data_IF_310710897315
#
_entry.id   IF_310710897315
#
_cell.length_a   1.000
_cell.length_b   1.000
_cell.length_c   1.000
_cell.angle_alpha   90.00
_cell.angle_beta   90.00
_cell.angle_gamma   90.00
#
_symmetry.space_group_name_H-M   'P 1'
#
loop_
_entity.id
_entity.type
_entity.pdbx_description
1 polymer ?
#
# COMPACT_ATOMS: atom_id res chain seq x y z
N UNK A 1 -2.90 17.89 3.84
CA UNK A 1 -3.94 17.22 2.61
C UNK A 1 -3.73 17.12 0.98
N UNK A 2 -3.85 18.37 0.77
CA UNK A 2 -3.58 18.35 -1.00
C UNK A 2 -1.92 17.55 -1.19
N UNK A 3 -1.09 17.85 -0.46
CA UNK A 3 -0.18 17.49 -1.03
C UNK A 3 0.08 15.50 -0.86
N UNK A 4 -0.35 14.94 0.53
CA UNK A 4 -0.83 13.84 0.83
C UNK A 4 -1.60 13.07 -0.51
N UNK A 5 -2.72 14.04 -0.76
CA UNK A 5 -3.85 13.66 -2.22
C UNK A 5 -2.78 13.29 -3.48
N UNK A 6 -2.19 14.16 -3.77
CA UNK A 6 -1.13 14.56 -5.19
C UNK A 6 -0.09 13.43 -4.96
N UNK A 7 0.32 13.01 -4.02
CA UNK A 7 1.85 12.32 -3.61
C UNK A 7 1.02 10.95 -3.97
N UNK A 8 -0.21 10.31 -3.13
CA UNK A 8 -0.96 8.85 -4.11
C UNK A 8 -1.25 8.95 -5.18
N UNK A 9 -1.58 10.00 -6.01
CA UNK A 9 -1.80 9.36 -6.96
C UNK A 9 -0.92 9.50 -8.01
N UNK A 10 0.91 9.89 -7.68
CA UNK A 10 1.66 9.72 -8.52
C UNK A 10 2.11 8.55 -8.18
N UNK A 11 1.82 7.71 -6.22
CA UNK A 11 2.27 6.26 -6.72
C UNK A 11 1.73 5.78 -7.14
N UNK A 12 0.08 6.36 -7.75
CA UNK A 12 -0.75 5.14 -8.17
C UNK A 12 -0.31 4.62 -9.61
N UNK A 13 0.30 6.60 -9.83
CA UNK A 13 0.96 5.92 -11.65
C UNK A 13 2.29 5.23 -11.72
N UNK A 14 2.88 4.81 -10.73
CA UNK A 14 4.31 4.30 -10.32
C UNK A 14 3.92 3.45 -10.31
N UNK A 15 3.26 2.48 -9.33
CA UNK A 15 2.86 1.39 -9.46
C UNK A 15 1.86 0.62 -10.57
N UNK A 16 1.09 1.37 -11.29
CA UNK A 16 0.65 1.11 -12.58
C UNK A 16 1.63 0.58 -13.53
N UNK A 17 2.84 1.77 -13.54
CA UNK A 17 3.77 1.48 -14.48
C UNK A 17 4.56 -0.11 -14.02
N UNK A 18 5.00 -0.04 -13.10
CA UNK A 18 6.07 -1.60 -12.70
C UNK A 18 4.43 -2.51 -12.73
N UNK A 19 3.19 -2.34 -12.34
CA UNK A 19 2.16 -3.52 -12.62
C UNK A 19 2.61 -3.65 -14.47
N UNK A 20 2.52 -2.98 -15.08
CA UNK A 20 2.89 -3.13 -16.94
C UNK A 20 4.11 -3.91 -17.05
N UNK A 21 4.80 -3.28 -16.46
CA UNK A 21 6.50 -3.81 -16.78
C UNK A 21 6.12 -5.41 -16.09
N UNK A 22 5.96 -5.62 -15.09
CA UNK A 22 5.44 -7.35 -14.92
C UNK A 22 4.64 -7.60 -15.66
N UNK A 23 3.33 -7.14 -16.20
CA UNK A 23 2.31 -8.02 -17.13
C UNK A 23 3.45 -8.03 -18.57
N UNK A 24 3.96 -7.11 -18.71
CA UNK A 24 4.88 -7.72 -20.26
C UNK A 24 5.49 -8.80 -20.13
N UNK A 25 5.95 -8.99 -18.67
CA UNK A 25 7.22 -10.43 -18.82
C UNK A 25 5.87 -11.68 -18.31
N UNK A 26 5.18 -11.81 -17.60
CA UNK A 26 4.20 -12.72 -17.20
C UNK A 26 3.54 -13.11 -18.18
N UNK A 27 2.73 -12.18 -19.07
CA UNK A 27 1.66 -12.49 -19.78
C UNK A 27 1.43 -11.30 -20.87
N UNK A 28 2.38 -11.16 -21.67
CA UNK A 28 2.75 -10.71 -23.35
C UNK A 28 1.71 -10.30 -24.30
N UNK A 29 0.97 -11.60 -24.46
CA UNK A 29 -0.23 -11.23 -24.72
C UNK A 29 -1.32 -10.43 -24.50
N UNK A 30 -1.45 -9.93 -22.79
CA UNK A 30 -2.31 -8.88 -22.66
C UNK A 30 -2.24 -8.73 -21.32
N UNK A 31 -1.71 -7.44 -21.72
CA UNK A 31 -0.61 -6.28 -21.28
C UNK A 31 -1.21 -5.55 -20.61
N UNK A 32 -2.81 -5.60 -20.73
CA UNK A 32 -3.94 -4.43 -20.39
C UNK A 32 -3.71 -4.76 -18.95
N UNK A 33 -3.94 -3.28 -18.31
CA UNK A 33 -3.73 -3.40 -16.37
C UNK A 33 -5.03 -2.95 -16.28
N UNK A 34 -5.88 -3.72 -15.05
CA UNK A 34 -6.84 -3.08 -14.97
C UNK A 34 -6.70 -3.10 -13.16
N UNK A 35 -7.66 -2.44 -12.50
CA UNK A 35 -7.77 -2.22 -10.68
C UNK A 35 -6.53 -3.21 -9.79
N UNK A 36 -7.29 -4.43 -10.11
CA UNK A 36 -6.39 -5.66 -9.70
C UNK A 36 -5.03 -6.13 -9.60
N UNK A 37 -4.79 -5.59 -11.09
CA UNK A 37 -3.25 -5.77 -11.42
C UNK A 37 -2.09 -4.59 -10.46
N UNK A 38 -2.89 -3.44 -9.54
CA UNK A 38 -1.69 -2.63 -8.78
C UNK A 38 -1.19 -3.56 -8.06
N UNK A 39 -1.90 -4.39 -7.51
CA UNK A 39 -0.89 -5.62 -6.67
C UNK A 39 0.36 -6.03 -6.97
N UNK A 40 0.32 -6.04 -8.50
CA UNK A 40 1.77 -7.16 -9.09
C UNK A 40 2.63 -5.76 -8.98
N UNK A 41 2.18 -4.14 -9.20
CA UNK A 41 3.22 -3.29 -8.79
C UNK A 41 3.64 -2.96 -7.77
N UNK A 42 2.67 -3.35 -6.52
CA UNK A 42 2.75 -3.32 -5.08
C UNK A 42 3.60 -4.46 -4.86
N UNK A 43 3.76 -5.78 -5.08
CA UNK A 43 4.57 -6.85 -4.89
C UNK A 43 5.62 -7.08 -5.46
N UNK A 44 5.92 -6.38 -7.04
CA UNK A 44 7.04 -6.16 -7.70
C UNK A 44 7.91 -4.92 -6.51
N UNK A 45 7.95 -4.04 -5.82
CA UNK A 45 8.02 -3.02 -5.01
C UNK A 45 8.71 -3.33 -3.80
N UNK A 46 7.60 -4.31 -3.60
CA UNK A 46 8.01 -4.80 -1.84
C UNK A 46 9.24 -6.00 -2.32
N UNK A 47 9.32 -6.79 -3.06
CA UNK A 47 10.85 -7.48 -3.59
C UNK A 47 11.93 -6.60 -4.09
N UNK A 48 11.87 -5.75 -4.47
CA UNK A 48 12.44 -4.68 -4.88
C UNK A 48 13.44 -4.00 -3.80
N UNK A 49 11.86 -3.40 -2.94
CA UNK A 49 12.89 -2.77 -1.61
C UNK A 49 13.50 -3.63 -0.94
N UNK A 50 13.29 -5.03 -0.75
CA UNK A 50 13.74 -5.88 0.08
C UNK A 50 15.45 -5.83 -0.38
N UNK A 51 15.45 -6.59 -1.77
CA UNK A 51 16.77 -6.92 -2.56
C UNK A 51 18.02 -5.68 -2.63
N UNK A 52 17.10 -4.51 -2.83
CA UNK A 52 17.95 -3.42 -2.74
C UNK A 52 18.60 -3.04 -1.42
N UNK A 53 17.60 -3.57 0.00
CA UNK A 53 18.41 -2.92 1.19
C UNK A 53 19.38 -3.67 1.22
N UNK A 54 19.33 -5.47 0.94
CA UNK A 54 20.65 -5.98 1.15
C UNK A 54 21.98 -5.74 0.86
N UNK A 55 21.73 -4.58 0.11
CA UNK A 55 23.31 -3.75 -0.59
C UNK A 55 23.31 -2.58 0.11
N UNK A 56 22.21 -1.86 -0.36
CA UNK A 56 21.88 0.08 0.38
C UNK A 56 21.02 0.52 0.75
N UNK A 57 21.18 1.74 1.44
CA UNK A 57 20.43 1.67 1.98
C UNK A 57 19.33 2.48 1.29
N UNK A 58 17.89 2.21 1.32
CA UNK A 58 17.15 2.43 0.59
C UNK A 58 16.66 4.09 0.29
N UNK A 59 16.96 5.29 1.16
CA UNK A 59 16.65 6.52 1.08
C UNK A 59 17.30 7.33 -0.13
N UNK A 60 18.30 6.11 -1.09
CA UNK A 60 19.21 7.25 -2.20
C UNK A 60 17.52 6.38 -3.51
N UNK A 61 17.27 5.65 -3.38
CA UNK A 61 16.36 5.06 -4.06
C UNK A 61 14.92 5.40 -4.80
N UNK A 62 14.58 6.34 -3.78
CA UNK A 62 12.80 6.89 -4.03
C UNK A 62 12.60 7.17 -5.37
N UNK A 63 13.96 8.30 -5.79
CA UNK A 63 13.56 9.22 -7.43
C UNK A 63 13.41 8.51 -8.29
N UNK A 64 15.08 7.22 -8.29
CA UNK A 64 15.43 6.31 -9.46
C UNK A 64 13.88 5.90 -9.97
N UNK A 65 13.36 4.82 -8.81
CA UNK A 65 12.38 3.84 -8.50
C UNK A 65 11.48 4.63 -9.10
N UNK A 66 10.79 6.23 -8.64
CA UNK A 66 9.86 6.32 -9.31
C UNK A 66 9.61 7.19 -10.73
N UNK A 67 10.83 7.40 -11.30
CA UNK A 67 10.95 7.66 -12.56
C UNK A 67 10.96 6.54 -13.27
N UNK A 68 11.35 5.85 -12.61
CA UNK A 68 11.43 4.02 -14.03
C UNK A 68 9.64 3.73 -13.92
N UNK A 69 9.34 3.71 -12.40
CA UNK A 69 7.69 3.11 -12.92
C UNK A 69 7.20 4.29 -13.49
N UNK A 70 7.09 5.73 -13.23
CA UNK A 70 6.22 7.01 -13.98
C UNK A 70 6.78 6.79 -15.58
N UNK A 71 7.85 6.17 -16.09
CA UNK A 71 8.33 5.80 -17.37
C UNK A 71 7.38 4.65 -17.96
N UNK A 72 7.54 4.18 -17.44
CA UNK A 72 6.45 2.40 -17.91
C UNK A 72 5.29 2.92 -17.75
N UNK A 73 5.02 4.10 -16.75
CA UNK A 73 3.19 4.22 -16.73
C UNK A 73 3.22 5.36 -18.01
N UNK A 74 4.05 5.84 -18.19
CA UNK A 74 3.92 6.80 -19.53
C UNK A 74 3.88 6.02 -21.03
N UNK A 75 4.48 4.69 -20.79
CA UNK A 75 4.52 3.90 -21.83
C UNK A 75 3.46 3.12 -22.38
N UNK A 76 2.55 2.71 -21.11
CA UNK A 76 1.53 2.10 -21.25
C UNK A 76 0.06 3.30 -21.44
N UNK A 77 0.41 3.99 -21.13
CA UNK A 77 -0.44 5.37 -21.65
C UNK A 77 -0.63 5.05 -23.04
N UNK A 78 0.34 5.10 -23.81
CA UNK A 78 0.81 5.04 -24.93
C UNK A 78 0.54 4.46 -25.50
N UNK A 79 0.80 2.82 -25.45
CA UNK A 79 0.30 2.10 -26.08
C UNK A 79 -1.10 1.48 -25.67
N UNK A 80 -2.17 2.44 -25.15
CA UNK A 80 -3.68 2.69 -24.60
C UNK A 80 -3.46 1.33 -23.31
N UNK A 81 -2.97 0.58 -22.57
CA UNK A 81 -3.12 -0.53 -21.93
C UNK A 81 -3.38 -0.50 -20.59
N UNK A 82 -3.63 0.99 -20.10
CA UNK A 82 -4.18 1.31 -18.85
C UNK A 82 -6.03 1.33 -18.52
N UNK A 83 -6.82 0.46 -18.12
CA UNK A 83 -8.10 0.35 -18.11
C UNK A 83 -8.32 0.59 -16.04
N UNK A 84 -7.24 1.67 -15.53
CA UNK A 84 -7.68 2.13 -14.28
C UNK A 84 -8.37 2.92 -13.98
N UNK A 85 -9.40 3.01 -13.46
CA UNK A 85 -10.34 4.12 -12.72
C UNK A 85 -9.64 4.85 -11.76
N UNK A 86 -8.68 5.38 -12.43
CA UNK A 86 -7.88 7.25 -11.08
C UNK A 86 -9.12 7.58 -9.85
N UNK A 87 -9.86 8.04 -10.87
CA UNK A 87 -10.91 8.89 -10.34
C UNK A 87 -11.99 8.05 -9.03
N UNK A 88 -11.92 6.79 -9.18
CA UNK A 88 -12.35 6.28 -8.45
C UNK A 88 -11.36 5.85 -7.22
N UNK A 89 -10.45 5.32 -7.32
CA UNK A 89 -9.28 5.41 -6.54
C UNK A 89 -8.89 6.94 -5.60
N UNK A 90 -9.31 7.67 -6.47
CA UNK A 90 -8.91 9.40 -5.64
C UNK A 90 -10.36 9.34 -4.87
N UNK A 91 -11.36 9.14 -5.35
CA UNK A 91 -12.61 9.39 -4.31
C UNK A 91 -12.57 8.58 -3.05
N UNK A 92 -12.28 7.37 -3.60
CA UNK A 92 -11.77 6.24 -2.50
C UNK A 92 -10.98 7.07 -0.79
N UNK A 93 -10.01 7.05 -1.67
CA UNK A 93 -8.70 8.01 -1.07
C UNK A 93 -8.99 9.12 -0.47
N UNK A 94 -9.83 10.19 -1.20
CA UNK A 94 -9.91 11.21 -0.68
C UNK A 94 -10.59 11.08 0.84
N UNK A 95 -12.20 10.84 0.83
CA UNK A 95 -12.59 10.20 1.49
C UNK A 95 -11.73 9.85 2.62
N UNK A 96 -11.19 8.92 3.04
CA UNK A 96 -10.62 8.18 4.19
C UNK A 96 -8.93 9.28 4.35
N UNK A 97 -8.78 10.02 3.73
CA UNK A 97 -7.45 10.71 3.93
C UNK A 97 -8.26 11.90 5.58
N UNK A 98 -9.26 12.38 5.05
CA UNK A 98 -9.80 13.45 6.29
C UNK A 98 -10.24 12.87 7.61
N UNK A 99 -10.21 11.52 7.53
CA UNK A 99 -10.34 10.28 8.59
C UNK A 99 -9.36 10.60 9.30
N UNK A 100 -8.12 9.99 8.20
CA UNK A 100 -7.18 9.53 8.82
C UNK A 100 -6.02 10.69 9.61
N UNK A 101 -6.41 11.91 9.39
CA UNK A 101 -5.88 13.07 9.79
C UNK A 101 -6.48 13.47 11.17
N UNK A 102 -7.57 13.38 11.16
CA UNK A 102 -8.22 13.79 12.25
C UNK A 102 -7.73 12.73 13.61
N UNK A 103 -7.04 11.57 13.61
CA UNK A 103 -6.45 10.50 14.57
C UNK A 103 -5.45 10.90 15.07
N UNK A 104 -4.74 10.93 16.04
CA UNK A 104 -3.56 10.85 16.66
C UNK A 104 -2.60 9.37 15.93
N UNK A 105 -1.13 9.81 16.09
CA UNK A 105 -0.42 8.47 16.20
C UNK A 105 -0.40 7.16 17.46
N UNK A 106 -0.09 6.15 16.60
CA UNK A 106 -0.29 5.12 17.67
C UNK A 106 1.05 5.19 18.71
N UNK A 107 0.78 4.59 19.73
CA UNK A 107 2.19 4.48 20.53
C UNK A 107 3.19 3.51 19.99
N UNK A 108 2.86 2.29 19.18
CA UNK A 108 4.02 1.78 18.99
C UNK A 108 4.26 2.78 17.73
N UNK A 109 3.62 3.06 16.50
CA UNK A 109 4.30 3.91 15.72
C UNK A 109 6.01 4.90 16.16
N UNK A 110 5.81 5.82 17.13
CA UNK A 110 7.33 6.15 17.53
C UNK A 110 7.62 5.16 18.31
N UNK A 111 7.07 4.51 18.83
CA UNK A 111 8.57 3.51 19.64
C UNK A 111 8.83 2.59 19.10
N UNK A 112 8.91 2.13 17.71
CA UNK A 112 9.88 1.36 17.32
C UNK A 112 9.43 0.98 15.54
N UNK A 113 8.23 0.90 14.88
CA UNK A 113 8.01 1.10 13.75
C UNK A 113 8.85 2.12 12.97
N UNK A 114 8.70 3.59 13.41
CA UNK A 114 9.19 4.73 12.59
C UNK A 114 10.56 4.37 12.50
N UNK A 115 11.14 3.76 14.15
CA UNK A 115 12.56 3.65 14.13
C UNK A 115 13.10 2.23 13.22
N UNK A 116 12.40 1.27 13.01
CA UNK A 116 12.61 0.15 12.14
C UNK A 116 12.51 1.03 10.73
N UNK A 117 11.99 1.67 10.09
CA UNK A 117 11.75 2.56 8.85
C UNK A 117 13.08 3.24 8.31
N UNK A 118 13.42 3.98 10.06
CA UNK A 118 14.78 4.83 9.63
C UNK A 118 15.90 3.65 9.76
N UNK A 119 15.86 2.86 10.36
CA UNK A 119 17.29 2.02 10.25
C UNK A 119 17.26 1.33 8.55
N UNK A 120 16.07 0.92 8.16
CA UNK A 120 15.96 0.61 6.99
C UNK A 120 16.73 1.22 5.54
N UNK A 121 15.80 3.14 6.20
CA UNK A 121 15.98 3.76 5.13
C UNK A 121 18.16 4.17 5.29
N UNK A 122 18.01 4.71 6.38
CA UNK A 122 19.77 4.93 6.77
C UNK A 122 20.99 4.09 6.21
N UNK A 123 20.34 2.60 6.78
CA UNK A 123 21.56 1.18 6.43
C UNK A 123 21.22 0.16 5.95
N UNK A 124 22.22 -0.25 4.90
CA UNK A 124 21.69 -1.47 4.30
C UNK A 124 21.11 -2.44 5.37
N UNK A 125 20.41 -3.50 5.39
CA UNK A 125 20.10 -4.42 6.29
C UNK A 125 21.18 -5.00 7.60
N UNK A 126 20.72 -4.70 8.80
CA UNK A 126 21.89 -4.92 9.71
C UNK A 126 20.66 -5.85 10.52
N UNK A 127 22.12 -7.32 10.60
CA UNK A 127 21.95 -8.15 11.15
C UNK A 127 21.78 -8.19 12.88
N UNK A 128 21.16 -9.08 13.81
CA UNK A 128 21.11 -8.81 15.21
C UNK A 128 20.49 -7.65 15.84
N UNK A 129 19.48 -6.82 14.81
CA UNK A 129 18.75 -5.27 15.65
C UNK A 129 18.02 -5.96 16.87
N UNK A 130 17.85 -7.48 16.57
CA UNK A 130 16.83 -7.75 17.77
C UNK A 130 17.62 -7.65 19.50
N UNK A 131 18.83 -7.95 19.32
CA UNK A 131 19.71 -7.94 20.33
C UNK A 131 19.79 -6.80 20.92
N UNK A 132 19.13 -5.75 20.11
CA UNK A 132 19.70 -4.03 21.07
C UNK A 132 17.97 -4.01 21.38
N UNK A 133 16.79 -4.34 20.71
CA UNK A 133 15.85 -4.41 21.15
C UNK A 133 14.72 -5.33 20.77
N UNK A 134 13.58 -6.44 21.01
CA UNK A 134 13.47 -7.34 20.56
C UNK A 134 12.51 -7.32 19.67
N UNK A 135 11.43 -6.37 19.87
CA UNK A 135 10.52 -5.44 19.14
C UNK A 135 11.32 -5.49 17.68
N UNK A 136 12.37 -4.78 17.23
CA UNK A 136 13.53 -4.16 15.95
C UNK A 136 13.33 -5.69 15.20
N UNK A 137 13.69 -7.10 15.90
CA UNK A 137 13.29 -8.31 14.90
C UNK A 137 12.17 -8.36 14.30
N UNK A 138 10.89 -7.55 14.59
CA UNK A 138 9.97 -7.70 13.72
C UNK A 138 10.18 -7.35 12.38
N UNK A 139 10.60 -7.48 11.44
CA UNK A 139 11.03 -7.07 10.01
C UNK A 139 9.78 -7.62 9.50
N UNK A 140 9.43 -6.54 9.34
CA UNK A 140 8.33 -6.50 7.55
C UNK A 140 8.43 -6.00 6.09
N UNK A 141 8.06 -6.82 5.56
CA UNK A 141 8.76 -6.42 4.09
C UNK A 141 7.92 -5.18 3.68
N UNK A 142 6.59 -5.09 4.37
CA UNK A 142 5.57 -3.61 4.25
C UNK A 142 7.14 -2.52 4.48
N UNK A 143 7.52 -2.77 5.91
CA UNK A 143 8.48 -1.28 6.03
C UNK A 143 9.63 -1.41 5.21
N UNK A 144 10.48 -2.74 4.81
CA UNK A 144 11.16 -1.72 3.50
C UNK A 144 10.39 -1.14 2.49
N UNK A 145 9.44 -1.54 1.75
CA UNK A 145 8.63 -0.36 1.07
C UNK A 145 8.15 0.91 1.34
N UNK A 146 8.36 0.84 2.77
CA UNK A 146 7.55 2.45 3.47
C UNK A 146 8.88 3.23 3.32
N UNK A 147 10.34 2.73 3.37
CA UNK A 147 11.15 2.78 3.46
C UNK A 147 11.88 3.59 2.68
N UNK A 148 11.53 2.54 0.97
CA UNK A 148 11.85 2.76 -0.33
C UNK A 148 11.28 4.23 -0.50
N UNK A 149 9.75 4.34 -0.45
CA UNK A 149 9.02 5.52 -0.84
C UNK A 149 8.76 6.41 0.00
N UNK A 150 9.49 6.44 0.81
CA UNK A 150 9.63 7.51 1.94
C UNK A 150 10.04 8.82 1.47
N UNK A 151 8.99 9.88 1.85
CA UNK A 151 9.27 11.02 1.12
C UNK A 151 8.53 12.00 1.94
N UNK A 152 9.79 13.18 2.64
CA UNK A 152 9.48 14.34 3.72
C UNK A 152 9.25 15.36 2.65
N UNK A 153 8.52 16.33 3.01
CA UNK A 153 8.09 17.58 2.72
C UNK A 153 7.53 18.39 3.70
N UNK A 154 7.98 19.14 4.32
CA UNK A 154 7.50 20.38 4.98
C UNK A 154 6.92 19.47 6.01
N UNK A 155 6.23 19.48 6.46
CA UNK A 155 5.28 18.67 7.56
C UNK A 155 4.66 17.48 7.10
N UNK A 156 5.06 16.81 6.14
CA UNK A 156 4.08 15.72 5.59
C UNK A 156 5.09 14.61 5.77
N UNK A 157 4.58 13.64 5.91
CA UNK A 157 5.37 12.39 5.84
C UNK A 157 4.58 11.45 5.24
N UNK A 158 4.99 10.84 4.00
CA UNK A 158 4.19 9.42 2.89
C UNK A 158 3.77 8.37 3.81
N UNK A 159 4.67 8.00 5.14
CA UNK A 159 4.51 6.75 5.46
C UNK A 159 3.08 6.65 5.94
N UNK A 160 2.24 7.66 6.52
CA UNK A 160 0.84 7.81 7.19
C UNK A 160 -0.13 7.11 6.19
N UNK A 161 0.07 7.28 4.74
CA UNK A 161 -1.40 7.46 4.13
C UNK A 161 -0.73 5.92 2.86
N UNK A 162 0.29 5.23 3.33
CA UNK A 162 0.85 4.05 2.19
C UNK A 162 -0.69 3.08 2.29
N UNK A 163 -0.87 2.46 3.95
CA UNK A 163 -2.00 1.94 4.09
C UNK A 163 -3.12 1.65 2.84
N UNK A 164 -4.02 3.07 2.73
CA UNK A 164 -5.04 3.16 1.88
C UNK A 164 -4.92 2.90 0.48
N UNK A 165 -3.94 2.80 0.19
CA UNK A 165 -3.15 2.29 -1.09
C UNK A 165 -4.18 0.63 -1.48
N UNK A 166 -3.54 -0.06 -0.73
CA UNK A 166 -4.27 -1.70 -0.55
C UNK A 166 -5.57 -1.36 -0.24
N UNK A 167 -6.08 -0.86 0.36
CA UNK A 167 -7.79 -0.66 0.81
C UNK A 167 -7.85 -0.13 -0.13
N UNK A 168 -7.85 0.99 -0.92
CA UNK A 168 -8.38 1.23 -2.19
C UNK A 168 -8.57 -0.04 -3.54
N UNK A 169 -7.77 -0.40 -3.21
CA UNK A 169 -7.85 -1.27 -4.45
C UNK A 169 -9.25 -2.56 -3.91
N UNK A 170 -9.20 -2.94 -2.27
CA UNK A 170 -10.18 -3.68 -1.65
C UNK A 170 -11.20 -3.18 -2.08
N UNK A 171 -11.64 -1.65 -1.97
CA UNK A 171 -13.33 -1.11 -2.04
C UNK A 171 -13.48 -0.77 -3.46
N UNK A 172 -12.14 -0.72 -4.33
CA UNK A 172 -13.11 -0.85 -5.83
C UNK A 172 -13.33 -2.28 -6.21
N UNK A 173 -12.57 -3.34 -5.79
CA UNK A 173 -13.10 -4.74 -5.97
C UNK A 173 -14.82 -4.50 -5.93
N UNK A 174 -15.54 -3.79 -4.40
CA UNK A 174 -16.62 -3.88 -4.03
C UNK A 174 -17.69 -3.51 -5.44
N UNK A 175 -16.97 -2.08 -5.77
CA UNK A 175 -17.49 -1.14 -6.71
C UNK A 175 -17.93 -2.16 -8.05
N UNK A 176 -16.69 -2.54 -8.34
CA UNK A 176 -16.19 -3.31 -10.05
C UNK A 176 -17.57 -4.57 -10.10
N UNK A 177 -17.66 -5.66 -8.94
CA UNK A 177 -18.23 -7.14 -9.08
C UNK A 177 -19.57 -6.49 -8.18
N UNK A 178 -20.59 -5.89 -8.72
CA UNK A 178 -21.86 -6.29 -8.23
C UNK A 178 -22.31 -7.56 -8.37
N UNK A 179 -23.10 -8.12 -7.94
CA UNK A 179 -24.08 -9.62 -7.45
C UNK A 179 -23.22 -11.04 -7.66
N UNK A 180 -22.02 -10.86 -7.08
CA UNK A 180 -21.40 -12.14 -7.08
C UNK A 180 -21.33 -12.44 -5.61
N UNK A 181 -20.78 -13.92 -4.87
CA UNK A 181 -21.10 -14.43 -3.80
C UNK A 181 -19.53 -13.85 -3.41
N UNK A 182 -18.80 -13.72 -3.89
CA UNK A 182 -17.08 -12.79 -3.41
C UNK A 182 -17.39 -11.47 -2.96
N UNK A 183 -18.61 -10.79 -3.73
CA UNK A 183 -19.32 -9.21 -3.69
C UNK A 183 -19.67 -9.13 -2.38
N UNK A 184 -20.54 -9.97 -2.08
CA UNK A 184 -21.59 -9.86 -0.41
C UNK A 184 -20.09 -9.93 0.53
N UNK A 185 -19.40 -11.51 0.40
CA UNK A 185 -18.10 -11.49 1.19
C UNK A 185 -17.72 -10.18 1.35
N UNK A 186 -16.69 -9.36 0.32
CA UNK A 186 -15.79 -8.12 0.85
C UNK A 186 -16.65 -7.24 1.17
N UNK A 187 -18.23 -6.45 0.98
CA UNK A 187 -19.05 -5.78 1.42
C UNK A 187 -18.95 -6.79 3.03
N UNK A 188 -19.56 -7.64 3.33
CA UNK A 188 -19.34 -7.94 4.77
C UNK A 188 -18.22 -7.45 5.37
N UNK A 189 -17.16 -7.83 4.77
CA UNK A 189 -15.64 -7.59 5.39
C UNK A 189 -15.28 -6.44 5.27
N UNK A 190 -15.51 -5.47 4.65
CA UNK A 190 -15.29 -3.91 4.53
C UNK A 190 -16.62 -3.63 5.89
N UNK A 191 -17.84 -3.54 5.75
CA UNK A 191 -18.95 -3.18 7.25
C UNK A 191 -18.56 -3.61 8.04
N UNK A 192 -17.75 -5.08 8.44
CA UNK A 192 -17.38 -5.83 9.77
C UNK A 192 -16.10 -4.85 10.47
N UNK A 193 -14.98 -4.09 9.08
CA UNK A 193 -13.94 -3.77 9.41
C UNK A 193 -14.70 -2.07 9.98
N UNK A 194 -15.55 -1.44 9.44
CA UNK A 194 -16.12 -0.05 9.53
C UNK A 194 -16.78 -0.58 10.84
N UNK A 195 -17.91 -1.13 11.22
CA UNK A 195 -18.56 -1.82 12.16
C UNK A 195 -18.10 -1.80 13.42
N UNK A 196 -16.84 -2.22 13.65
CA UNK A 196 -15.68 -2.85 14.83
C UNK A 196 -15.09 -1.05 14.77
N UNK A 197 -14.67 0.03 13.93
CA UNK A 197 -14.09 0.67 14.18
C UNK A 197 -14.98 2.10 14.54
N UNK A 198 -16.36 1.90 14.15
CA UNK A 198 -17.56 2.67 15.40
C UNK A 198 -17.55 2.59 16.21
N UNK A 199 -17.34 1.13 16.81
CA UNK A 199 -17.88 0.39 18.09
C UNK A 199 -16.81 1.08 19.62
N UNK A 200 -15.18 1.21 18.27
CA UNK A 200 -14.51 1.56 19.08
C UNK A 200 -14.04 2.65 20.13
N UNK A 201 -14.58 3.64 19.82
CA UNK A 201 -14.63 4.81 21.28
C UNK A 201 -14.57 3.91 22.28
N UNK A 202 -15.67 3.03 22.46
CA UNK A 202 -15.69 2.03 23.82
C UNK A 202 -14.31 1.01 24.47
N UNK A 203 -13.85 0.63 23.23
CA UNK A 203 -12.86 -0.17 23.01
C UNK A 203 -10.95 0.33 22.50
N UNK A 204 -10.72 1.70 22.47
CA UNK A 204 -9.95 2.99 21.79
C UNK A 204 -9.57 2.35 20.53
N UNK A 205 -10.47 2.98 19.57
CA UNK A 205 -10.35 3.83 17.95
C UNK A 205 -9.18 2.62 17.29
N UNK A 206 -9.16 1.31 17.35
CA UNK A 206 -7.83 0.48 17.08
C UNK A 206 -7.90 0.82 15.50
N UNK A 207 -8.88 0.60 14.31
CA UNK A 207 -9.06 -0.16 13.02
C UNK A 207 -8.79 1.63 12.62
N UNK A 208 -9.17 2.35 12.36
CA UNK A 208 -8.81 4.14 11.85
C UNK A 208 -7.39 4.30 12.12
N UNK A 209 -7.38 4.31 13.46
CA UNK A 209 -5.52 4.43 13.33
C UNK A 209 -4.79 3.58 12.89
N UNK A 210 -4.73 2.32 12.91
CA UNK A 210 -3.77 1.37 11.80
C UNK A 210 -4.18 1.98 10.57
N UNK A 211 -4.87 2.83 9.70
CA UNK A 211 -4.72 2.72 8.73
C UNK A 211 -3.84 4.30 8.64
N UNK A 212 -3.77 5.12 9.44
CA UNK A 212 -3.04 6.50 9.45
C UNK A 212 -1.25 5.85 9.99
N UNK A 213 -1.33 4.55 10.73
CA UNK A 213 0.10 4.20 11.19
C UNK A 213 0.51 3.36 10.17
N UNK A 214 2.37 3.42 10.61
CA UNK A 214 2.94 2.45 10.28
C UNK A 214 2.69 0.93 10.22
N UNK A 215 1.70 0.60 10.85
CA UNK A 215 0.65 -0.69 11.77
C UNK A 215 0.84 -1.55 10.02
N UNK A 216 1.15 -2.96 10.77
CA UNK A 216 0.94 -3.75 9.89
C UNK A 216 -0.74 -4.61 9.37
N UNK A 217 -1.43 -4.73 10.55
CA UNK A 217 -2.44 -6.08 10.82
C UNK A 217 -3.41 -5.25 9.98
N UNK A 218 -3.65 -3.60 9.89
CA UNK A 218 -4.93 -3.58 8.96
C UNK A 218 -4.31 -4.08 7.03
N UNK A 219 -3.03 -3.94 7.02
CA UNK A 219 -2.49 -4.31 5.47
C UNK A 219 -2.42 -5.66 4.64
N UNK A 220 -2.46 -6.53 6.14
CA UNK A 220 -2.23 -8.22 6.41
C UNK A 220 -3.59 -8.63 6.22
N UNK A 221 -4.82 -7.92 7.11
CA UNK A 221 -6.13 -8.30 7.21
C UNK A 221 -6.90 -7.55 5.43
N UNK A 222 -6.54 -6.80 4.88
CA UNK A 222 -6.72 -6.28 3.34
C UNK A 222 -5.89 -7.22 2.42
N UNK A 223 -4.69 -7.54 2.74
CA UNK A 223 -4.17 -8.50 1.91
C UNK A 223 -5.25 -10.22 2.25
N UNK A 224 -5.37 -10.63 3.60
CA UNK A 224 -5.84 -11.56 3.39
C UNK A 224 -7.58 -11.83 3.10
N UNK A 225 -8.36 -10.72 2.74
CA UNK A 225 -9.63 -10.30 1.85
C UNK A 225 -9.59 -10.33 0.76
N UNK A 226 -8.26 -9.49 0.43
CA UNK A 226 -8.45 -9.63 -1.41
C UNK A 226 -7.83 -11.51 -1.88
N UNK A 227 -7.16 -12.14 -0.69
CA UNK A 227 -6.32 -13.45 -1.18
C UNK A 227 -7.88 -14.17 -1.42
N UNK A 228 -8.58 -14.08 -0.30
CA UNK A 228 -10.01 -15.27 -0.11
C UNK A 228 -10.78 -14.51 -0.98
N UNK A 229 -11.37 -13.57 -1.62
CA UNK A 229 -11.51 -13.13 -2.62
C UNK A 229 -11.51 -13.63 -4.04
N UNK A 230 -9.99 -13.91 -4.25
CA UNK A 230 -9.50 -14.55 -5.10
C UNK A 230 -9.92 -15.95 -5.40
N UNK A 231 -9.45 -16.43 -4.13
CA UNK A 231 -10.02 -17.67 -3.89
C UNK A 231 -11.30 -18.40 -4.25
N UNK A 232 -12.76 -17.57 -3.70
CA UNK A 232 -13.82 -17.69 -4.10
C UNK A 232 -13.65 -17.74 -5.43
N UNK A 233 -13.42 -16.59 -6.12
CA UNK A 233 -13.67 -16.10 -7.72
C UNK A 233 -12.79 -17.52 -8.74
N UNK A 234 -11.76 -18.21 -7.96
CA UNK A 234 -11.81 -19.17 -8.72
C UNK A 234 -12.36 -20.44 -8.69
N UNK A 235 -13.04 -20.50 -8.16
CA UNK A 235 -14.70 -21.67 -7.83
C UNK A 235 -15.80 -21.23 -8.32
N UNK A 236 -15.67 -20.11 -8.40
CA UNK A 236 -17.30 -19.14 -9.71
C UNK A 236 -16.92 -19.43 -11.14
#
# INVERSE_FOLDING_TARGET
MIFSTIFIIFLLFVLSGYSFALKMYISPKNTKIKNLDLLYGLFLLIILSLFLNFFFPLKYFFYPISIIGFSFFIFALIKKQIKINFLIHLLIIFSFIFIIYSQGDNVDSPMYHLQIIKWISNEKIVFGLSNLEIRFGSNSLWFALFSLLKFHFHNFNSIYIFNLIPFSILIYQVYEKKNDLSYYFVCLSIIFILFFSFLHPFLNGVILNHLHNTELDTVAMVFFILSFYLFLKYFE
#
